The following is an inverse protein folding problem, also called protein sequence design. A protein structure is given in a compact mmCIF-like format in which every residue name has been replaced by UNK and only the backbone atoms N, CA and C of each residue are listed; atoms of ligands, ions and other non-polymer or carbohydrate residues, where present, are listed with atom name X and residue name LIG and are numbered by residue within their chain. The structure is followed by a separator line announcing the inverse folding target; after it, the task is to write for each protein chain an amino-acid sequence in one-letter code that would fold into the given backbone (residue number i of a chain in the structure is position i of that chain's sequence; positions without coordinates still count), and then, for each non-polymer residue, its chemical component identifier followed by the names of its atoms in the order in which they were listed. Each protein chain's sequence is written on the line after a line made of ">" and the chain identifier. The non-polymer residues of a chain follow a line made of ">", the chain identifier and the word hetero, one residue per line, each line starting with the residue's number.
data_IF_782128677922
#
_entry.id   IF_782128677922
#
_cell.length_a   1.000
_cell.length_b   1.000
_cell.length_c   1.000
_cell.angle_alpha   90.00
_cell.angle_beta   90.00
_cell.angle_gamma   90.00
#
_symmetry.space_group_name_H-M   'P 1'
#
loop_
_entity.id
_entity.type
_entity.pdbx_description
1 polymer ?
#
# COMPACT_ATOMS: atom_id res chain seq x y z
N UNK A 1 -2.99 -8.94 9.37
CA UNK A 1 -2.63 -9.87 8.69
C UNK A 1 -3.10 -11.37 9.31
N UNK A 2 -3.41 -11.73 10.14
CA UNK A 2 -4.42 -12.78 10.79
C UNK A 2 -5.24 -13.39 9.83
N UNK A 3 -6.13 -12.42 9.00
CA UNK A 3 -7.15 -12.72 7.86
C UNK A 3 -6.36 -12.97 6.61
N UNK A 4 -5.38 -12.34 6.18
CA UNK A 4 -4.67 -12.62 5.13
C UNK A 4 -4.45 -13.71 4.23
N UNK A 5 -4.58 -14.11 3.30
CA UNK A 5 -4.29 -15.15 2.44
C UNK A 5 -3.01 -15.36 2.79
N UNK A 6 -2.48 -16.71 2.66
CA UNK A 6 -1.12 -17.56 3.12
C UNK A 6 -0.25 -16.66 1.62
N UNK A 7 0.96 -16.41 1.87
CA UNK A 7 1.82 -15.61 0.30
C UNK A 7 1.87 -14.15 0.55
N UNK A 8 0.66 -14.07 0.75
CA UNK A 8 0.75 -12.14 0.69
C UNK A 8 1.56 -11.61 1.65
N UNK A 9 2.14 -10.16 1.37
CA UNK A 9 2.67 -9.30 2.20
C UNK A 9 2.13 -8.88 3.29
N UNK A 10 0.64 -8.83 3.62
CA UNK A 10 0.52 -8.87 5.11
C UNK A 10 0.47 -10.25 5.80
N UNK A 11 0.32 -11.29 5.21
CA UNK A 11 0.56 -12.15 5.98
C UNK A 11 1.93 -13.37 6.53
N UNK A 12 2.55 -12.40 5.38
CA UNK A 12 4.11 -12.62 5.35
C UNK A 12 4.85 -11.69 6.55
N UNK A 13 4.23 -10.54 6.85
CA UNK A 13 5.65 -9.51 7.30
C UNK A 13 4.47 -8.75 8.75
N UNK A 14 3.23 -8.68 8.55
CA UNK A 14 1.64 -7.57 9.43
C UNK A 14 1.96 -8.42 10.86
N UNK A 15 2.27 -7.55 11.81
CA UNK A 15 2.25 -7.89 13.04
C UNK A 15 0.92 -7.67 13.12
N UNK A 16 0.27 -6.31 13.33
CA UNK A 16 -1.22 -6.08 13.61
C UNK A 16 -1.87 -5.31 13.00
N UNK A 17 -3.07 -5.40 12.57
CA UNK A 17 -4.32 -4.24 12.02
C UNK A 17 -3.52 -3.00 11.76
N UNK A 18 -2.86 -2.23 12.67
CA UNK A 18 -2.14 -0.84 12.88
C UNK A 18 -0.73 -1.56 12.17
N UNK A 19 0.26 -2.24 12.34
CA UNK A 19 1.76 -2.49 12.04
C UNK A 19 1.29 -3.30 10.97
N UNK A 20 0.52 -3.49 9.67
CA UNK A 20 0.21 -4.58 8.87
C UNK A 20 1.38 -4.27 7.74
N UNK A 21 2.42 -4.19 8.38
CA UNK A 21 3.44 -3.66 6.67
C UNK A 21 3.42 -2.78 5.39
N UNK A 22 2.49 -2.72 5.08
CA UNK A 22 2.33 -2.29 3.70
C UNK A 22 1.03 -1.38 3.27
N UNK A 23 1.36 0.10 2.72
CA UNK A 23 -0.13 0.40 2.27
C UNK A 23 -0.13 0.38 0.93
N UNK A 24 -1.44 0.49 -0.15
CA UNK A 24 -1.29 0.58 -1.30
C UNK A 24 -2.14 1.18 -1.68
N UNK A 25 -2.89 1.95 -2.47
CA UNK A 25 -4.21 2.91 -2.86
C UNK A 25 -5.15 1.54 -3.50
N UNK A 26 -6.35 2.14 -3.12
CA UNK A 26 -7.32 1.09 -3.30
C UNK A 26 -8.27 1.53 -4.32
N UNK A 27 -7.82 2.22 -4.87
CA UNK A 27 -8.88 2.81 -6.51
C UNK A 27 -7.80 3.61 -7.41
N UNK A 28 -7.84 3.22 -8.83
CA UNK A 28 -7.18 4.14 -9.88
C UNK A 28 -7.27 6.17 -9.46
N UNK A 29 -8.36 6.46 -9.02
CA UNK A 29 -8.71 7.98 -8.51
C UNK A 29 -7.48 7.90 -6.98
N UNK A 30 -7.64 7.38 -6.22
CA UNK A 30 -6.77 7.28 -4.93
C UNK A 30 -5.60 7.08 -5.49
N UNK A 31 -4.81 6.07 -6.46
CA UNK A 31 -3.76 6.22 -6.64
C UNK A 31 -2.98 7.40 -7.69
N UNK A 32 -3.99 8.61 -8.17
CA UNK A 32 -3.43 9.73 -8.91
C UNK A 32 -3.18 10.47 -7.62
N UNK A 33 -3.79 10.50 -6.69
CA UNK A 33 -3.94 11.53 -5.88
C UNK A 33 -2.70 11.32 -5.11
N UNK A 34 -2.67 9.76 -4.50
CA UNK A 34 -1.69 9.89 -3.46
C UNK A 34 -0.66 9.91 -4.18
N UNK A 35 -0.17 9.25 -5.24
CA UNK A 35 0.91 9.28 -6.53
C UNK A 35 1.86 10.71 -6.32
N UNK A 36 0.79 12.15 -6.64
CA UNK A 36 0.72 13.49 -6.49
C UNK A 36 1.09 13.82 -5.31
N UNK A 37 0.83 13.53 -4.44
CA UNK A 37 0.49 14.05 -2.64
C UNK A 37 2.68 13.65 -2.39
N UNK A 38 3.22 12.59 -3.11
CA UNK A 38 3.97 12.21 -2.67
C UNK A 38 5.51 12.44 -3.92
N UNK A 39 5.08 12.14 -4.85
CA UNK A 39 6.06 12.64 -6.22
C UNK A 39 5.47 13.58 -7.11
N UNK A 40 6.40 14.77 -7.42
CA UNK A 40 6.62 15.32 -8.38
C UNK A 40 6.11 14.98 -9.73
N UNK A 41 5.61 15.12 -10.54
CA UNK A 41 5.50 14.93 -12.21
C UNK A 41 6.89 14.77 -12.52
N UNK A 42 7.63 15.27 -12.72
CA UNK A 42 9.20 15.18 -12.89
C UNK A 42 9.50 13.91 -12.63
N UNK A 43 9.48 13.29 -11.49
CA UNK A 43 10.06 12.13 -11.06
C UNK A 43 9.15 10.84 -11.73
N UNK A 44 8.05 11.04 -12.16
CA UNK A 44 7.94 9.73 -13.06
C UNK A 44 7.71 9.74 -14.62
N UNK A 45 9.30 8.46 -14.11
CA UNK A 45 10.07 8.29 -15.74
C UNK A 45 9.20 6.91 -16.70
#
# INVERSE_FOLDING_TARGET
>A
PKEADAGTIRALYGESIERNAIHGSDSDENAAIENAFFFAASELV
#
